data_IF_633245264307
#
_entry.id   IF_633245264307
#
_cell.length_a   1.000
_cell.length_b   1.000
_cell.length_c   1.000
_cell.angle_alpha   90.00
_cell.angle_beta   90.00
_cell.angle_gamma   90.00
#
_symmetry.space_group_name_H-M   'P 1'
#
loop_
_entity.id
_entity.type
_entity.pdbx_description
1 polymer ?
#
# COMPACT_ATOMS: atom_id res chain seq x y z
N UNK A 1 -14.83 38.38 10.90
CA UNK A 1 -13.44 38.20 9.77
C UNK A 1 -13.35 36.58 9.48
N UNK A 2 -13.96 35.85 8.28
CA UNK A 2 -13.85 35.03 8.26
C UNK A 2 -12.50 34.65 7.44
N UNK A 3 -11.73 33.53 8.17
CA UNK A 3 -9.90 33.30 8.09
C UNK A 3 -10.17 32.62 7.29
N UNK A 4 -9.72 32.47 5.81
CA UNK A 4 -9.59 31.73 4.95
C UNK A 4 -8.18 30.20 6.00
N UNK A 5 -8.95 28.96 5.55
CA UNK A 5 -8.20 28.38 5.94
C UNK A 5 -6.98 27.54 5.14
N UNK A 6 -5.71 28.25 4.82
CA UNK A 6 -4.98 28.04 3.78
C UNK A 6 -4.60 26.12 3.48
N UNK A 7 -5.07 25.30 2.80
CA UNK A 7 -4.63 23.80 2.22
C UNK A 7 -3.74 24.08 1.89
N UNK A 8 -2.63 23.15 2.27
CA UNK A 8 -1.26 22.74 1.41
C UNK A 8 -1.11 21.53 0.93
N UNK A 9 -1.26 21.20 -0.29
CA UNK A 9 -0.59 19.62 -0.55
C UNK A 9 0.52 19.09 -0.88
N UNK A 10 0.94 18.18 -0.58
CA UNK A 10 2.17 17.70 -1.06
C UNK A 10 2.01 16.48 -1.56
N UNK A 11 2.89 15.75 -2.62
CA UNK A 11 2.45 14.91 -3.56
C UNK A 11 3.79 13.45 -3.43
N UNK A 12 3.34 12.58 -2.75
CA UNK A 12 4.93 11.35 -2.96
C UNK A 12 4.80 10.90 -4.05
N UNK A 13 5.14 11.02 -4.96
CA UNK A 13 5.72 9.92 -6.38
C UNK A 13 6.72 9.57 -6.26
N UNK A 14 7.96 10.20 -5.29
CA UNK A 14 9.09 9.76 -5.94
C UNK A 14 10.14 8.95 -4.68
N UNK A 15 11.07 8.34 -4.63
CA UNK A 15 11.58 8.29 -3.27
C UNK A 15 11.20 6.87 -2.27
N UNK A 16 10.50 6.26 -3.35
CA UNK A 16 9.71 4.87 -2.68
C UNK A 16 10.59 3.82 -2.60
N UNK A 17 10.98 3.04 -1.78
CA UNK A 17 10.96 1.40 -1.79
C UNK A 17 10.40 0.41 -1.60
N UNK A 18 10.29 -0.47 -2.58
CA UNK A 18 9.26 -1.56 -2.58
C UNK A 18 10.45 -3.02 -2.41
N UNK A 19 9.76 -3.84 -1.55
CA UNK A 19 9.85 -5.26 -1.32
C UNK A 19 8.81 -6.13 -1.26
N UNK A 20 8.45 -7.24 -2.03
CA UNK A 20 7.30 -8.84 -1.61
C UNK A 20 8.13 -9.44 -0.49
N UNK A 21 9.10 -8.76 0.49
CA UNK A 21 9.21 -9.92 1.60
C UNK A 21 7.83 -9.16 2.19
N UNK A 22 7.57 -9.83 3.44
CA UNK A 22 6.33 -9.52 4.72
C UNK A 22 7.43 -9.96 5.71
N UNK A 23 7.93 -9.00 6.73
CA UNK A 23 8.34 -8.80 7.89
C UNK A 23 8.08 -7.58 8.66
N UNK A 24 7.43 -8.08 10.17
CA UNK A 24 7.21 -7.22 11.28
C UNK A 24 8.37 -5.80 11.20
N UNK A 25 9.34 -6.41 11.09
CA UNK A 25 10.23 -4.85 10.98
C UNK A 25 10.28 -4.10 10.34
N UNK A 26 9.50 -4.11 9.23
CA UNK A 26 9.88 -3.30 7.88
C UNK A 26 8.73 -1.93 8.97
N UNK A 27 8.25 -2.16 9.16
CA UNK A 27 7.33 -0.81 10.32
C UNK A 27 8.22 -0.20 11.13
N UNK A 28 9.66 -0.01 11.27
CA UNK A 28 10.68 0.70 11.63
C UNK A 28 11.40 1.64 11.61
N UNK A 29 11.07 2.81 11.83
CA UNK A 29 12.10 3.92 11.41
C UNK A 29 13.51 3.56 10.69
N UNK A 30 14.32 2.98 11.92
CA UNK A 30 15.57 3.05 11.94
C UNK A 30 15.60 1.51 10.75
N UNK A 31 15.02 0.87 10.13
CA UNK A 31 15.10 -0.02 9.32
C UNK A 31 15.93 -0.28 7.90
N UNK A 32 16.76 -1.12 7.78
CA UNK A 32 17.48 -0.54 6.60
C UNK A 32 17.21 -0.96 5.31
N UNK A 33 16.38 -0.31 4.47
CA UNK A 33 15.92 -0.48 3.31
C UNK A 33 16.69 0.06 2.00
N UNK A 34 17.42 0.12 2.64
CA UNK A 34 18.75 -0.04 1.00
C UNK A 34 18.69 -0.91 -0.06
N UNK A 35 18.45 -2.22 0.23
CA UNK A 35 18.28 -3.20 -0.95
C UNK A 35 17.45 -3.09 -0.93
N UNK A 36 16.06 -2.71 -1.32
CA UNK A 36 14.85 -2.72 -1.70
C UNK A 36 15.07 -1.86 -3.03
N UNK A 37 13.77 -2.20 -3.86
CA UNK A 37 13.88 -1.83 -5.06
C UNK A 37 13.16 -0.21 -4.79
N UNK A 38 13.72 0.66 -5.29
CA UNK A 38 13.70 1.89 -6.12
C UNK A 38 12.49 2.19 -6.59
N UNK A 39 11.24 2.98 -6.38
CA UNK A 39 9.65 2.83 -7.42
C UNK A 39 9.36 4.13 -7.37
N UNK A 40 9.06 4.21 -8.20
CA UNK A 40 7.91 5.50 -8.41
C UNK A 40 6.49 5.03 -8.21
N UNK A 41 5.52 5.90 -7.58
CA UNK A 41 3.95 5.52 -7.48
C UNK A 41 3.20 6.59 -8.88
N UNK A 42 2.48 6.32 -9.11
CA UNK A 42 1.90 4.25 -9.10
C UNK A 42 2.08 3.54 -9.14
N UNK A 43 2.74 2.61 -9.01
CA UNK A 43 3.50 1.31 -9.25
C UNK A 43 2.84 0.07 -9.23
N UNK A 44 2.71 -1.07 -10.28
CA UNK A 44 1.92 -1.77 -10.24
C UNK A 44 2.70 -3.15 -9.98
N UNK A 45 3.05 -4.08 -8.58
CA UNK A 45 3.69 -5.03 -8.74
C UNK A 45 3.84 -6.33 -9.10
N UNK A 46 1.83 -6.55 -9.46
CA UNK A 46 1.74 -7.54 -9.77
C UNK A 46 2.22 -7.93 -11.35
N UNK A 47 2.48 -7.21 -12.17
CA UNK A 47 2.39 -7.28 -13.52
C UNK A 47 3.93 -7.35 -13.88
N UNK A 48 4.88 -7.13 -13.12
CA UNK A 48 5.69 -7.76 -13.65
C UNK A 48 6.45 -9.14 -13.14
N UNK A 49 5.49 -9.78 -12.48
CA UNK A 49 5.47 -11.16 -12.29
C UNK A 49 5.97 -11.21 -11.06
N UNK A 50 6.57 -12.72 -10.44
CA UNK A 50 6.39 -13.79 -11.26
C UNK A 50 5.17 -14.18 -11.70
N UNK A 51 5.21 -14.07 -13.15
CA UNK A 51 3.91 -15.33 -13.41
C UNK A 51 3.76 -16.93 -13.34
N UNK A 52 2.97 -17.65 -12.64
CA UNK A 52 3.21 -18.67 -12.78
C UNK A 52 0.93 -18.96 -12.82
N UNK A 53 1.49 -20.26 -12.90
CA UNK A 53 -0.02 -21.23 -12.79
C UNK A 53 -0.35 -21.75 -11.47
N UNK A 54 0.22 -21.22 -10.47
CA UNK A 54 0.39 -21.54 -9.49
C UNK A 54 -0.17 -20.54 -8.43
N UNK A 55 -0.36 -19.00 -9.26
CA UNK A 55 -1.20 -17.61 -8.86
C UNK A 55 -2.59 -17.64 -8.80
N UNK A 56 -3.29 -17.50 -8.43
CA UNK A 56 -4.44 -16.92 -8.22
C UNK A 56 -5.51 -18.23 -8.80
N UNK A 57 -5.60 -18.97 -8.08
CA UNK A 57 -5.79 -20.38 -8.62
C UNK A 57 -7.46 -20.05 -7.52
N UNK A 58 -8.46 -21.03 -8.38
CA UNK A 58 -9.95 -20.57 -7.69
C UNK A 58 -10.05 -21.86 -7.88
N UNK A 59 -11.10 -22.47 -6.51
CA UNK A 59 -11.64 -23.63 -6.98
C UNK A 59 -13.01 -23.49 -7.36
N UNK A 60 -13.48 -23.65 -8.72
CA UNK A 60 -14.80 -23.48 -8.95
C UNK A 60 -15.19 -24.50 -10.00
N UNK A 61 -16.79 -24.76 -10.01
CA UNK A 61 -17.31 -25.62 -11.57
C UNK A 61 -17.76 -24.26 -12.58
N UNK A 62 -17.65 -24.62 -13.45
CA UNK A 62 -18.07 -23.64 -14.43
C UNK A 62 -19.21 -25.39 -15.60
N UNK A 63 -20.50 -24.43 -15.15
CA UNK A 63 -21.72 -24.84 -15.24
C UNK A 63 -21.68 -25.11 -16.88
N UNK A 64 -20.97 -24.09 -17.51
CA UNK A 64 -21.54 -23.62 -18.92
C UNK A 64 -20.83 -25.36 -19.51
N UNK A 65 -19.30 -25.53 -19.09
CA UNK A 65 -18.24 -26.48 -19.74
C UNK A 65 -18.95 -28.00 -19.01
N UNK A 66 -19.95 -28.15 -18.08
CA UNK A 66 -20.61 -29.19 -17.81
C UNK A 66 -20.48 -29.93 -16.72
N UNK A 67 -19.42 -29.43 -15.65
CA UNK A 67 -18.60 -29.20 -15.07
C UNK A 67 -19.46 -29.69 -14.16
N UNK A 68 -19.24 -30.35 -13.03
CA UNK A 68 -20.53 -31.18 -11.85
C UNK A 68 -20.10 -30.40 -10.63
N UNK A 69 -18.50 -30.88 -10.44
CA UNK A 69 -17.83 -30.62 -9.26
C UNK A 69 -16.94 -29.31 -9.39
N UNK A 70 -16.25 -28.80 -8.28
CA UNK A 70 -15.60 -28.05 -8.59
C UNK A 70 -14.23 -28.13 -8.60
N UNK A 71 -13.24 -27.55 -10.26
CA UNK A 71 -12.45 -27.75 -9.80
C UNK A 71 -10.88 -26.59 -10.09
N UNK A 72 -9.64 -26.91 -10.30
CA UNK A 72 -8.73 -26.02 -9.88
C UNK A 72 -9.08 -24.98 -11.36
N UNK A 73 -9.24 -23.92 -11.32
CA UNK A 73 -9.02 -23.09 -12.65
C UNK A 73 -7.96 -22.05 -12.25
N UNK A 74 -7.31 -21.09 -13.18
CA UNK A 74 -6.78 -19.66 -13.31
C UNK A 74 -7.69 -19.05 -13.23
N UNK A 75 -7.51 -18.16 -12.07
CA UNK A 75 -8.22 -17.15 -11.23
C UNK A 75 -8.84 -15.97 -12.25
N UNK A 76 -10.07 -15.19 -12.11
CA UNK A 76 -10.19 -13.83 -12.84
C UNK A 76 -9.74 -13.42 -13.43
N UNK A 77 -8.17 -13.27 -13.23
CA UNK A 77 -7.05 -12.46 -13.53
C UNK A 77 -6.58 -13.17 -15.13
N UNK A 78 -6.94 -14.46 -15.12
CA UNK A 78 -6.23 -15.17 -16.66
C UNK A 78 -4.67 -15.00 -16.77
N UNK A 79 -4.04 -14.23 -15.83
CA UNK A 79 -2.56 -13.47 -16.19
C UNK A 79 -2.26 -14.75 -15.29
N UNK A 80 -2.50 -14.80 -14.29
CA UNK A 80 -1.51 -15.51 -13.12
C UNK A 80 -0.35 -14.55 -12.65
N UNK A 81 -0.90 -13.88 -12.56
CA UNK A 81 -0.23 -12.39 -11.50
C UNK A 81 0.72 -12.77 -10.05
N UNK A 82 1.51 -12.26 -9.38
CA UNK A 82 1.69 -12.21 -8.22
C UNK A 82 0.96 -12.00 -7.01
N UNK A 83 0.42 -12.74 -6.28
CA UNK A 83 -0.15 -12.93 -5.27
C UNK A 83 0.40 -12.98 -4.18
N UNK A 84 -0.11 -11.81 -3.33
CA UNK A 84 0.76 -12.22 -1.87
C UNK A 84 1.06 -10.77 -1.41
N UNK A 85 2.00 -10.59 -0.44
CA UNK A 85 2.53 -9.16 0.27
C UNK A 85 2.92 -8.49 -0.43
N UNK A 86 2.63 -7.10 -0.39
CA UNK A 86 3.30 -5.74 -0.94
C UNK A 86 3.94 -4.94 -0.03
N UNK A 87 5.53 -4.89 0.49
CA UNK A 87 6.05 -3.40 0.98
C UNK A 87 6.22 -1.75 0.73
N UNK A 88 6.03 -0.79 0.83
CA UNK A 88 6.02 0.21 0.75
C UNK A 88 6.79 0.82 1.41
N UNK A 89 8.01 1.34 1.52
CA UNK A 89 8.58 2.43 2.51
C UNK A 89 9.01 3.83 1.81
N UNK A 90 8.76 5.47 2.68
CA UNK A 90 9.47 6.63 2.60
C UNK A 90 9.59 7.33 3.53
N UNK A 91 11.06 7.60 3.14
CA UNK A 91 11.07 8.52 4.19
C UNK A 91 11.28 9.99 3.32
N UNK A 92 10.48 10.90 4.31
CA UNK A 92 10.38 12.40 4.42
C UNK A 92 10.44 13.44 5.84
N UNK A 93 10.26 14.64 4.77
CA UNK A 93 10.49 15.59 5.74
C UNK A 93 9.31 16.12 5.98
N UNK A 94 8.23 16.37 7.78
CA UNK A 94 6.86 16.87 7.74
C UNK A 94 7.77 18.38 7.36
N UNK A 95 6.52 19.02 6.79
CA UNK A 95 6.87 20.49 6.91
C UNK A 95 6.69 20.77 8.29
N UNK A 96 7.25 22.25 8.59
CA UNK A 96 7.32 23.12 9.57
C UNK A 96 6.35 23.34 10.02
N UNK A 97 5.03 23.75 9.23
CA UNK A 97 3.60 24.50 9.02
C UNK A 97 2.97 23.55 10.08
N UNK A 98 3.13 21.89 10.17
CA UNK A 98 2.42 20.94 10.75
C UNK A 98 1.91 21.17 11.99
N UNK A 99 2.91 22.05 12.55
CA UNK A 99 2.53 22.65 14.17
C UNK A 99 0.95 23.43 13.92
N UNK A 100 0.46 22.57 15.02
CA UNK A 100 -1.21 23.02 15.00
C UNK A 100 -1.90 23.19 13.85
N UNK A 101 -2.02 22.00 12.95
CA UNK A 101 -2.50 21.99 12.23
C UNK A 101 -3.15 20.44 11.52
N UNK A 102 -3.93 19.92 11.30
CA UNK A 102 -4.46 18.65 10.89
C UNK A 102 -3.75 18.58 9.51
N UNK A 103 -2.99 17.22 9.67
CA UNK A 103 -2.40 16.98 8.08
C UNK A 103 -3.26 15.09 7.88
N UNK A 104 -3.76 15.10 6.45
CA UNK A 104 -4.05 14.24 6.36
C UNK A 104 -3.33 13.08 5.11
N UNK A 105 -3.28 12.27 5.20
CA UNK A 105 -2.45 11.58 4.19
C UNK A 105 -3.67 10.81 3.29
N UNK A 106 -3.81 11.20 1.98
CA UNK A 106 -4.18 10.89 1.25
C UNK A 106 -4.09 9.84 0.17
N UNK A 107 -4.23 8.77 -0.13
CA UNK A 107 -4.73 7.74 -0.93
C UNK A 107 -5.86 7.74 -1.96
N UNK A 108 -5.33 7.42 -3.49
CA UNK A 108 -6.05 7.27 -4.58
C UNK A 108 -6.51 6.31 -4.98
N UNK A 109 -5.76 5.16 -4.15
CA UNK A 109 -5.81 3.52 -3.88
C UNK A 109 -5.07 2.85 -4.16
N UNK A 110 -5.18 2.08 -3.08
CA UNK A 110 -3.84 1.31 -2.57
C UNK A 110 -4.50 -0.83 -2.91
N UNK A 111 -4.44 -1.75 -3.38
CA UNK A 111 -4.79 -2.58 -3.54
C UNK A 111 -3.66 -3.59 -3.12
N UNK A 112 -4.55 -4.49 -2.41
CA UNK A 112 -5.45 -4.20 -1.15
C UNK A 112 -5.22 -4.34 0.18
N UNK A 113 -5.85 -4.20 0.98
CA UNK A 113 -5.76 -4.76 2.56
C UNK A 113 -4.75 -3.53 3.19
N UNK A 114 -4.75 -2.26 2.27
CA UNK A 114 -3.55 -1.39 2.89
C UNK A 114 -3.14 -1.51 4.42
N UNK A 115 -2.37 -1.09 5.44
CA UNK A 115 -2.16 -1.23 6.47
C UNK A 115 -0.82 -0.47 6.60
N UNK A 116 -1.32 0.83 7.20
CA UNK A 116 -0.32 1.88 6.70
C UNK A 116 0.41 2.57 8.22
N UNK A 117 1.69 2.84 8.28
CA UNK A 117 2.49 3.25 9.24
C UNK A 117 3.24 4.03 9.50
N UNK A 118 3.36 4.96 10.52
CA UNK A 118 4.02 6.38 10.50
C UNK A 118 4.90 6.38 11.63
N UNK A 119 6.29 6.38 11.66
CA UNK A 119 7.12 5.85 12.78
C UNK A 119 6.64 5.13 13.63
N UNK A 120 6.35 3.57 12.99
CA UNK A 120 6.06 2.76 13.52
C UNK A 120 4.87 2.14 14.18
N UNK A 121 4.31 3.53 14.18
CA UNK A 121 2.72 3.49 14.64
C UNK A 121 1.80 3.28 13.80
N UNK A 122 0.65 2.40 14.13
CA UNK A 122 -0.23 2.21 12.79
C UNK A 122 -1.03 3.46 13.17
N UNK A 123 -0.91 3.73 11.47
CA UNK A 123 -1.64 5.39 11.16
C UNK A 123 -3.45 4.73 10.80
N UNK A 124 -3.40 3.39 10.25
CA UNK A 124 -4.91 3.14 9.57
C UNK A 124 -4.86 1.73 8.83
N UNK A 125 -5.88 1.21 8.81
CA UNK A 125 -6.13 0.39 7.76
C UNK A 125 -7.48 0.63 6.58
N UNK A 126 -7.19 0.35 5.37
CA UNK A 126 -8.31 0.06 4.53
C UNK A 126 -8.04 -0.80 3.51
N UNK A 127 -9.51 -2.00 3.68
CA UNK A 127 -9.36 -3.37 2.89
C UNK A 127 -9.56 -3.37 1.55
N UNK A 128 -10.16 -1.83 1.16
CA UNK A 128 -10.79 -1.67 -0.38
C UNK A 128 -9.66 -1.46 -1.23
N UNK A 129 -9.41 -2.17 -2.53
CA UNK A 129 -8.40 -1.04 -3.13
C UNK A 129 -8.75 0.06 -4.09
N UNK A 130 -10.03 0.15 -4.35
CA UNK A 130 -10.27 0.82 -5.69
C UNK A 130 -11.01 2.07 -5.35
N UNK A 131 -11.40 2.62 -4.31
CA UNK A 131 -11.49 4.16 -3.83
C UNK A 131 -10.21 4.75 -3.27
N UNK A 132 -10.47 6.20 -2.98
CA UNK A 132 -9.71 7.03 -2.44
C UNK A 132 -10.07 6.64 -0.61
N UNK A 133 -9.21 6.79 -0.24
CA UNK A 133 -9.22 7.06 1.07
C UNK A 133 -8.34 7.98 2.20
N UNK A 134 -9.06 8.45 3.33
CA UNK A 134 -7.92 10.03 4.02
C UNK A 134 -7.76 8.94 5.78
N UNK A 135 -6.87 9.38 6.21
CA UNK A 135 -5.87 9.05 7.04
C UNK A 135 -5.54 10.25 7.81
N UNK A 136 -6.15 10.41 9.21
CA UNK A 136 -5.78 11.53 9.85
C UNK A 136 -4.14 11.06 10.48
N UNK A 137 -3.11 11.70 10.22
CA UNK A 137 -1.67 11.26 10.51
C UNK A 137 -1.45 12.64 11.26
N UNK A 138 -2.05 13.41 11.67
CA UNK A 138 -1.19 14.55 12.77
C UNK A 138 -1.18 14.12 14.10
N UNK A 139 -1.31 13.02 14.39
CA UNK A 139 -0.63 12.10 15.98
C UNK A 139 0.56 11.65 16.16
N UNK A 140 0.54 11.70 14.44
CA UNK A 140 2.24 10.49 14.14
C UNK A 140 3.27 10.88 13.76
N UNK A 141 3.10 12.24 12.79
CA UNK A 141 3.53 12.69 12.72
C UNK A 141 5.09 13.64 13.66
N UNK A 142 5.98 13.86 12.84
CA UNK A 142 7.49 14.58 13.92
C UNK A 142 7.70 15.35 13.65
N UNK A 143 7.74 16.74 13.70
CA UNK A 143 8.19 18.27 13.21
C UNK A 143 9.57 18.56 12.94
N UNK A 144 10.15 19.37 11.77
CA UNK A 144 11.17 19.35 11.99
C UNK A 144 12.32 17.90 11.67
N UNK A 145 11.65 16.93 11.44
CA UNK A 145 12.51 15.49 11.67
C UNK A 145 12.55 14.67 10.25
N UNK A 146 12.78 14.02 9.81
CA UNK A 146 12.82 12.86 8.96
C UNK A 146 11.58 11.72 9.10
N UNK A 147 10.73 11.76 8.94
CA UNK A 147 9.33 10.55 9.00
C UNK A 147 9.80 9.46 8.08
N UNK A 148 8.87 8.47 9.10
CA UNK A 148 8.93 7.15 8.10
C UNK A 148 7.79 6.49 7.81
N UNK A 149 6.97 6.74 6.57
CA UNK A 149 5.85 5.83 6.07
C UNK A 149 6.36 4.64 5.44
N UNK A 150 5.48 3.71 6.20
CA UNK A 150 5.57 2.23 5.49
C UNK A 150 4.29 1.67 5.49
N UNK A 151 3.86 1.19 4.42
CA UNK A 151 2.50 0.66 3.51
C UNK A 151 2.99 -0.46 3.09
N UNK A 152 1.85 -1.57 3.94
CA UNK A 152 1.46 -2.74 3.69
C UNK A 152 0.41 -3.29 3.02
N UNK A 153 0.57 -3.62 1.69
CA UNK A 153 -0.42 -3.99 0.87
C UNK A 153 -0.67 -5.76 0.82
N UNK A 154 -1.71 -5.95 0.44
CA UNK A 154 -2.39 -7.83 0.46
C UNK A 154 -3.10 -7.57 -0.83
N UNK A 155 -2.70 -8.19 -2.16
CA UNK A 155 -3.39 -8.36 -3.07
C UNK A 155 -4.26 -10.17 -3.08
N UNK A 156 -4.45 -10.51 -1.92
CA UNK A 156 -4.93 -11.79 -2.22
C UNK A 156 -6.22 -11.55 -2.10
N UNK A 157 -7.07 -12.12 -3.47
CA UNK A 157 -8.70 -12.65 -3.34
C UNK A 157 -9.12 -12.80 -2.39
N UNK A 158 -9.98 -12.81 -1.69
CA UNK A 158 -11.02 -13.34 -0.72
C UNK A 158 -12.05 -14.88 -1.59
#
# INVERSE_FOLDING_TARGET
MISAQVRTSYTFEKGWKFTREDNADFIQPDYNDIKWQSVVVPHDWAIYGPFGIDNDRQLTAIAQDGQKEAMEHAGRTGGLPFVGVGWYRLNFDAPSFVKGKKATLIFDGAMSHARVYINGQEAGYWPYGYNTFYLDVTPYLKEGTKNTLAVRLENETE
#
